data_IF_677239036220
#
_entry.id   IF_677239036220
#
_cell.length_a   1.000
_cell.length_b   1.000
_cell.length_c   1.000
_cell.angle_alpha   90.00
_cell.angle_beta   90.00
_cell.angle_gamma   90.00
#
_symmetry.space_group_name_H-M   'P 1'
#
loop_
_entity.id
_entity.type
_entity.pdbx_description
1 polymer ?
#
# COMPACT_ATOMS: atom_id res chain seq x y z
N UNK A 1 -24.90 22.21 103.71
CA UNK A 1 -23.43 21.78 103.44
C UNK A 1 -23.81 20.93 102.32
N UNK A 2 -23.56 21.27 100.58
CA UNK A 2 -23.86 20.61 99.58
C UNK A 2 -22.58 20.54 99.03
N UNK A 3 -21.67 19.96 98.59
CA UNK A 3 -20.75 19.84 97.66
C UNK A 3 -21.20 19.61 96.02
N UNK A 4 -20.74 20.44 95.56
CA UNK A 4 -20.90 21.08 94.27
C UNK A 4 -19.69 20.48 93.46
N UNK A 5 -19.80 19.35 92.55
CA UNK A 5 -18.35 18.74 91.99
C UNK A 5 -18.07 19.21 90.82
N UNK A 6 -16.55 19.85 90.42
CA UNK A 6 -16.26 20.64 89.74
C UNK A 6 -15.50 19.06 88.75
N UNK A 7 -16.36 19.74 87.16
CA UNK A 7 -15.72 18.25 86.46
C UNK A 7 -14.58 19.48 85.60
N UNK A 8 -13.50 18.96 85.66
CA UNK A 8 -12.78 19.70 84.64
C UNK A 8 -12.54 19.03 83.12
N UNK A 9 -13.21 20.00 82.47
CA UNK A 9 -13.17 19.63 80.59
C UNK A 9 -11.64 19.82 80.29
N UNK A 10 -11.41 18.91 80.08
CA UNK A 10 -10.27 18.89 79.14
C UNK A 10 -10.49 19.82 78.13
N UNK A 11 -9.57 20.98 77.86
CA UNK A 11 -9.66 21.79 76.83
C UNK A 11 -8.99 20.91 75.82
N UNK A 12 -9.98 20.61 74.71
CA UNK A 12 -9.42 20.15 73.63
C UNK A 12 -8.78 21.05 72.63
N UNK A 13 -7.58 20.89 72.44
CA UNK A 13 -6.59 21.82 72.04
C UNK A 13 -6.96 21.65 70.59
N UNK A 14 -7.94 23.31 70.25
CA UNK A 14 -8.03 23.11 68.69
C UNK A 14 -6.43 23.66 68.29
N UNK A 15 -5.74 22.47 67.54
CA UNK A 15 -5.00 22.89 66.56
C UNK A 15 -5.52 23.78 65.22
N UNK A 16 -4.99 25.12 65.37
CA UNK A 16 -5.35 25.72 63.98
C UNK A 16 -4.77 25.59 63.09
N UNK A 17 -5.05 25.56 62.14
CA UNK A 17 -4.98 25.51 60.47
C UNK A 17 -3.96 26.46 60.09
N UNK A 18 -2.29 26.74 60.08
CA UNK A 18 -1.59 27.53 59.87
C UNK A 18 -1.99 28.36 58.00
N UNK A 19 -1.51 29.36 57.96
CA UNK A 19 -1.69 30.00 56.80
C UNK A 19 -0.30 28.94 55.38
N UNK A 20 0.65 28.60 56.23
CA UNK A 20 1.36 27.76 55.38
C UNK A 20 1.25 26.23 55.33
N UNK A 21 0.44 25.77 56.00
CA UNK A 21 0.05 24.32 55.45
C UNK A 21 -1.09 24.44 55.04
N UNK A 22 -1.51 25.81 54.90
CA UNK A 22 -2.48 25.75 53.33
C UNK A 22 -1.52 26.11 52.03
N UNK A 23 -0.88 27.23 52.38
CA UNK A 23 -0.18 27.27 51.27
C UNK A 23 0.37 26.37 50.16
N UNK A 24 1.01 25.22 51.50
CA UNK A 24 1.30 23.91 50.93
C UNK A 24 0.94 22.98 50.18
N UNK A 25 -0.68 22.64 50.41
CA UNK A 25 -1.35 21.88 50.24
C UNK A 25 -2.03 22.56 48.79
N UNK A 26 -2.75 23.49 48.68
CA UNK A 26 -2.65 24.54 47.70
C UNK A 26 -1.98 23.99 46.50
N UNK A 27 -0.43 24.28 46.91
CA UNK A 27 0.63 24.22 45.60
C UNK A 27 0.58 23.00 44.77
N UNK A 28 0.80 21.83 46.19
CA UNK A 28 0.55 20.40 45.49
C UNK A 28 -1.01 20.22 44.95
N UNK A 29 -1.84 20.46 44.96
CA UNK A 29 -2.71 20.12 44.71
C UNK A 29 -3.20 20.98 43.27
N UNK A 30 -2.55 22.90 42.95
CA UNK A 30 -2.09 23.06 41.65
C UNK A 30 -1.44 21.97 40.74
N UNK A 31 -0.69 21.58 41.85
CA UNK A 31 0.45 21.19 40.18
C UNK A 31 0.11 19.21 39.78
N UNK A 32 -0.86 18.44 40.74
CA UNK A 32 -1.12 17.34 40.67
C UNK A 32 -2.30 17.61 39.56
N UNK A 33 -3.63 18.88 39.48
CA UNK A 33 -4.58 19.35 38.46
C UNK A 33 -3.75 19.49 37.31
N UNK A 34 -2.68 19.95 37.42
CA UNK A 34 -2.38 20.14 35.72
C UNK A 34 -1.95 19.16 35.07
N UNK A 35 -1.33 17.62 35.52
CA UNK A 35 -1.19 16.54 35.20
C UNK A 35 -2.14 15.68 35.18
N UNK A 36 -3.60 15.58 35.73
CA UNK A 36 -4.41 14.98 35.58
C UNK A 36 -5.70 15.23 35.11
N UNK A 37 -5.91 16.87 34.77
CA UNK A 37 -7.14 17.58 34.15
C UNK A 37 -7.01 16.81 32.49
N UNK A 38 -5.99 16.74 31.82
CA UNK A 38 -6.09 16.22 30.39
C UNK A 38 -6.16 15.02 30.33
N UNK A 39 -5.94 13.38 31.26
CA UNK A 39 -6.22 12.27 31.03
C UNK A 39 -7.95 12.46 31.68
N UNK A 40 -8.34 13.03 32.17
CA UNK A 40 -9.73 13.10 32.97
C UNK A 40 -11.18 13.25 31.86
N UNK A 41 -10.05 14.39 30.70
CA UNK A 41 -10.78 15.14 29.79
C UNK A 41 -11.24 13.87 28.62
N UNK A 42 -9.50 13.31 28.28
CA UNK A 42 -9.76 12.35 27.25
C UNK A 42 -11.21 10.97 27.93
N UNK A 43 -10.30 10.78 28.84
CA UNK A 43 -11.79 9.42 29.49
C UNK A 43 -13.37 9.94 29.86
N UNK A 44 -13.79 11.24 29.70
CA UNK A 44 -14.95 11.45 29.68
C UNK A 44 -15.72 11.67 27.84
N UNK A 45 -14.43 11.92 27.14
CA UNK A 45 -14.35 12.08 25.84
C UNK A 45 -15.01 10.47 25.37
N UNK A 46 -14.15 9.94 25.99
CA UNK A 46 -13.98 8.30 25.42
C UNK A 46 -16.00 7.86 25.96
N UNK A 47 -16.36 8.00 27.17
CA UNK A 47 -17.57 7.34 27.76
C UNK A 47 -18.83 9.11 26.87
N UNK A 48 -18.60 9.72 26.74
CA UNK A 48 -19.27 10.37 25.12
C UNK A 48 -19.26 9.82 23.81
N UNK A 49 -18.48 9.78 23.26
CA UNK A 49 -18.15 8.90 22.20
C UNK A 49 -19.43 7.76 22.20
N UNK A 50 -18.70 6.70 23.42
CA UNK A 50 -20.04 5.41 23.62
C UNK A 50 -21.17 5.39 23.92
N UNK A 51 -21.60 6.41 24.53
CA UNK A 51 -23.16 6.96 24.73
C UNK A 51 -23.74 7.17 23.53
N UNK A 52 -22.87 7.89 22.69
CA UNK A 52 -23.21 8.69 21.95
C UNK A 52 -23.72 7.77 20.35
N UNK A 53 -22.80 6.61 20.07
CA UNK A 53 -23.12 5.54 19.18
C UNK A 53 -24.12 4.54 19.95
N UNK A 54 -24.20 4.43 21.13
CA UNK A 54 -25.40 3.68 21.97
C UNK A 54 -26.79 4.01 21.68
N UNK A 55 -27.00 6.17 21.73
CA UNK A 55 -28.35 6.20 21.67
C UNK A 55 -28.39 6.58 19.89
N UNK A 56 -27.48 6.94 19.12
CA UNK A 56 -27.70 6.80 17.45
C UNK A 56 -28.18 5.18 17.51
N UNK A 57 -27.79 4.30 17.60
CA UNK A 57 -28.17 2.91 17.40
C UNK A 57 -29.41 2.40 17.99
N UNK A 58 -29.71 2.46 19.16
CA UNK A 58 -31.52 2.93 19.04
C UNK A 58 -32.09 3.83 18.45
N UNK A 59 -31.76 4.52 17.98
CA UNK A 59 -32.86 5.69 17.47
C UNK A 59 -32.92 4.96 15.61
N UNK A 60 -31.71 4.33 15.35
CA UNK A 60 -31.76 4.02 14.15
C UNK A 60 -32.80 2.77 13.92
N UNK A 61 -32.62 1.96 15.32
CA UNK A 61 -33.65 0.33 15.30
C UNK A 61 -35.06 0.95 15.38
N UNK A 62 -35.30 1.67 16.19
CA UNK A 62 -36.80 2.76 16.52
C UNK A 62 -36.90 2.98 14.86
N UNK A 63 -36.31 3.86 14.37
CA UNK A 63 -36.81 4.03 12.43
C UNK A 63 -36.81 2.67 11.75
N UNK A 64 -35.77 1.89 11.71
CA UNK A 64 -36.09 0.70 10.92
C UNK A 64 -37.33 0.14 11.26
N UNK A 65 -37.75 -0.07 12.76
CA UNK A 65 -39.10 -0.79 13.04
C UNK A 65 -40.63 -0.29 12.68
N UNK A 66 -40.40 1.40 13.00
CA UNK A 66 -40.94 2.13 12.37
C UNK A 66 -41.71 1.62 10.87
N UNK A 67 -40.60 1.68 9.82
CA UNK A 67 -40.12 1.43 8.30
C UNK A 67 -41.32 0.07 8.42
N UNK A 68 -40.48 -0.50 9.11
CA UNK A 68 -41.13 -2.08 8.51
C UNK A 68 -42.59 -2.03 9.54
N UNK A 69 -43.42 -1.60 9.83
CA UNK A 69 -44.30 -1.08 10.51
C UNK A 69 -45.19 -0.38 9.56
N UNK A 70 -44.60 0.70 8.78
CA UNK A 70 -45.60 1.57 8.47
C UNK A 70 -45.49 1.68 6.81
N UNK A 71 -44.11 1.37 6.22
CA UNK A 71 -43.78 1.08 5.33
C UNK A 71 -43.18 2.42 4.19
N UNK A 72 -42.98 3.75 5.35
CA UNK A 72 -42.58 4.88 5.10
C UNK A 72 -41.58 5.45 6.71
N UNK A 73 -40.52 6.26 5.84
CA UNK A 73 -39.61 6.66 7.35
C UNK A 73 -40.99 7.58 7.93
N UNK A 74 -40.47 8.06 9.25
CA UNK A 74 -40.74 9.02 9.93
C UNK A 74 -40.66 10.12 9.57
N UNK A 75 -41.92 11.08 9.33
CA UNK A 75 -41.66 12.21 9.17
C UNK A 75 -41.62 12.15 7.57
N UNK A 76 -41.82 11.51 6.97
CA UNK A 76 -41.30 11.35 5.54
C UNK A 76 -42.41 12.79 4.86
N UNK A 77 -41.53 13.51 3.37
CA UNK A 77 -40.60 12.94 2.45
C UNK A 77 -39.44 13.22 3.24
N UNK A 78 -39.45 14.38 4.24
CA UNK A 78 -37.93 15.19 4.94
C UNK A 78 -37.57 14.74 5.88
N UNK A 79 -38.31 14.06 6.64
CA UNK A 79 -37.80 13.29 8.15
C UNK A 79 -37.03 14.23 9.27
N UNK A 80 -37.21 15.75 9.13
CA UNK A 80 -36.47 16.51 9.63
C UNK A 80 -37.31 16.49 11.67
N UNK A 81 -38.45 16.09 11.32
CA UNK A 81 -39.04 15.61 12.81
C UNK A 81 -39.55 14.01 13.35
N UNK A 82 -38.35 13.05 12.39
CA UNK A 82 -38.97 11.62 12.91
C UNK A 82 -38.37 11.39 13.87
N UNK A 83 -38.01 12.30 15.16
CA UNK A 83 -37.92 11.72 16.16
C UNK A 83 -39.21 11.95 17.15
N UNK A 84 -40.12 13.20 17.08
CA UNK A 84 -41.24 13.16 18.07
C UNK A 84 -42.19 12.52 17.32
N UNK A 85 -42.68 12.26 15.93
CA UNK A 85 -43.12 10.85 15.69
C UNK A 85 -42.98 9.74 16.08
N UNK A 86 -41.72 9.07 16.60
CA UNK A 86 -40.95 7.77 17.08
C UNK A 86 -41.58 7.85 18.46
N UNK A 87 -41.17 8.84 19.30
CA UNK A 87 -41.54 9.40 20.56
C UNK A 87 -43.02 9.14 20.92
N UNK A 88 -43.78 9.84 19.79
CA UNK A 88 -45.51 9.22 20.11
C UNK A 88 -45.73 8.45 19.73
N UNK A 89 -45.32 7.10 19.88
CA UNK A 89 -46.09 5.93 18.97
C UNK A 89 -46.42 5.60 20.41
N UNK A 90 -47.62 4.92 20.18
CA UNK A 90 -48.26 3.93 21.37
C UNK A 90 -47.84 2.13 21.23
N UNK A 91 -47.37 2.11 21.93
CA UNK A 91 -45.59 1.70 22.75
C UNK A 91 -44.57 2.91 22.13
N UNK A 92 -44.22 3.56 22.82
CA UNK A 92 -43.06 4.53 22.27
C UNK A 92 -42.48 3.70 21.89
N UNK A 93 -41.84 4.23 20.62
CA UNK A 93 -41.10 2.93 19.66
C UNK A 93 -39.23 3.81 20.43
N UNK A 94 -39.41 5.06 20.64
CA UNK A 94 -38.21 5.55 21.10
C UNK A 94 -37.97 6.31 22.63
N UNK A 95 -37.19 5.94 22.95
CA UNK A 95 -37.45 6.32 24.23
C UNK A 95 -35.94 6.48 24.92
N UNK A 96 -36.18 7.59 25.96
CA UNK A 96 -34.52 8.23 26.78
C UNK A 96 -33.10 8.58 25.83
N UNK A 97 -33.74 8.90 24.30
CA UNK A 97 -32.57 9.79 23.47
C UNK A 97 -32.68 11.38 23.55
N UNK A 98 -31.91 12.03 23.97
CA UNK A 98 -31.87 14.13 24.37
C UNK A 98 -32.04 14.52 23.23
N UNK A 99 -32.60 15.50 22.74
CA UNK A 99 -32.61 16.14 21.36
C UNK A 99 -31.17 16.48 20.72
N UNK A 100 -30.19 16.37 22.13
CA UNK A 100 -28.58 16.70 21.54
C UNK A 100 -28.25 15.64 21.99
N UNK A 101 -26.91 15.33 21.26
CA UNK A 101 -25.82 14.50 21.78
C UNK A 101 -24.88 14.38 22.44
N UNK A 102 -23.85 14.13 23.33
CA UNK A 102 -23.19 13.78 24.25
C UNK A 102 -22.39 14.83 24.26
N UNK A 103 -21.80 15.96 23.48
CA UNK A 103 -21.38 16.31 22.74
C UNK A 103 -21.79 17.78 22.95
N UNK A 104 -23.38 18.31 23.14
CA UNK A 104 -23.73 19.49 23.16
C UNK A 104 -24.22 20.21 21.97
N UNK A 105 -24.00 19.36 21.16
CA UNK A 105 -24.35 19.20 19.53
C UNK A 105 -26.04 18.86 18.86
N UNK A 106 -26.66 19.39 17.71
CA UNK A 106 -27.85 18.91 17.56
C UNK A 106 -28.17 17.63 17.12
N UNK A 107 -29.03 17.00 17.32
CA UNK A 107 -29.18 15.52 16.45
C UNK A 107 -30.51 15.55 15.31
N UNK A 108 -29.91 16.32 13.94
CA UNK A 108 -30.37 16.08 13.00
C UNK A 108 -30.79 14.97 12.06
N UNK A 109 -31.95 14.67 11.75
CA UNK A 109 -32.62 13.66 10.78
C UNK A 109 -32.99 14.34 9.12
N UNK A 110 -33.05 13.31 8.40
CA UNK A 110 -33.11 13.35 7.04
C UNK A 110 -33.40 12.33 6.37
N UNK A 111 -34.22 12.16 5.20
CA UNK A 111 -34.75 10.89 4.43
C UNK A 111 -34.28 11.53 2.85
N UNK A 112 -34.33 10.13 1.95
CA UNK A 112 -35.01 10.18 1.03
C UNK A 112 -36.13 9.28 1.03
N UNK A 113 -36.69 8.93 -0.09
CA UNK A 113 -37.80 7.57 -0.39
C UNK A 113 -37.06 6.67 0.27
N UNK A 114 -35.54 5.95 -0.12
CA UNK A 114 -34.54 4.89 0.32
C UNK A 114 -34.01 4.93 1.33
N UNK A 115 -33.33 6.22 1.56
CA UNK A 115 -32.16 6.36 2.92
C UNK A 115 -32.79 7.11 3.91
N UNK A 116 -32.55 6.65 5.20
CA UNK A 116 -32.74 7.77 6.43
C UNK A 116 -31.25 7.97 7.14
N UNK A 117 -31.00 9.10 7.39
CA UNK A 117 -30.07 9.87 7.70
C UNK A 117 -29.65 10.35 9.02
N UNK A 118 -29.24 10.40 10.16
CA UNK A 118 -28.85 10.84 10.97
C UNK A 118 -27.32 11.75 11.16
N UNK A 119 -27.70 12.91 11.06
CA UNK A 119 -26.05 14.07 11.12
C UNK A 119 -26.06 14.46 12.09
N UNK A 120 -25.00 14.92 13.04
CA UNK A 120 -24.43 15.53 13.93
C UNK A 120 -22.49 16.02 14.49
N UNK A 121 -22.59 17.26 15.04
CA UNK A 121 -21.62 17.39 14.95
C UNK A 121 -20.65 16.69 16.29
N UNK A 122 -19.43 16.33 16.27
CA UNK A 122 -18.74 15.76 17.33
C UNK A 122 -17.88 16.95 17.64
N UNK A 123 -17.01 16.77 18.89
CA UNK A 123 -15.60 17.67 19.05
C UNK A 123 -14.57 17.06 17.99
N UNK A 124 -13.33 18.18 17.83
CA UNK A 124 -12.26 17.41 16.85
C UNK A 124 -11.62 16.36 17.79
N UNK A 125 -10.90 15.42 16.86
CA UNK A 125 -10.11 14.26 17.10
C UNK A 125 -11.29 13.28 17.60
N UNK A 126 -12.71 13.35 18.19
CA UNK A 126 -13.41 12.10 18.19
C UNK A 126 -14.65 11.59 17.25
N UNK A 127 -15.02 12.64 16.31
CA UNK A 127 -15.82 12.35 15.24
C UNK A 127 -15.25 10.59 14.51
N UNK A 128 -13.92 10.55 14.46
CA UNK A 128 -13.44 9.09 13.91
C UNK A 128 -13.64 8.21 14.76
N UNK A 129 -13.77 8.35 15.64
CA UNK A 129 -14.25 7.43 16.81
C UNK A 129 -15.63 7.42 16.55
N UNK A 130 -16.49 8.15 16.79
CA UNK A 130 -17.73 7.70 16.70
C UNK A 130 -18.56 7.01 14.83
N UNK A 131 -17.32 7.54 14.12
CA UNK A 131 -17.75 7.52 13.11
C UNK A 131 -17.93 5.94 12.93
N UNK A 132 -16.59 5.27 13.74
CA UNK A 132 -16.33 3.76 13.46
C UNK A 132 -17.12 2.81 14.04
N UNK A 133 -17.47 3.33 15.36
CA UNK A 133 -18.66 2.60 16.37
C UNK A 133 -19.87 2.54 15.57
N UNK A 134 -19.72 3.27 14.64
CA UNK A 134 -21.77 3.26 13.84
C UNK A 134 -21.00 2.78 12.71
N UNK A 135 -22.34 1.54 12.53
CA UNK A 135 -22.47 1.23 10.92
C UNK A 135 -23.13 2.44 9.90
N UNK A 136 -22.34 2.17 8.81
CA UNK A 136 -22.69 3.01 7.49
C UNK A 136 -22.58 4.47 7.74
N UNK A 137 -21.30 5.04 8.75
CA UNK A 137 -21.29 6.35 9.04
C UNK A 137 -20.08 6.67 8.02
N UNK A 138 -20.31 8.36 8.07
CA UNK A 138 -19.30 8.95 7.16
C UNK A 138 -18.94 10.41 7.96
N UNK A 139 -17.73 10.73 7.67
CA UNK A 139 -17.83 12.12 8.13
C UNK A 139 -17.52 13.21 6.94
N UNK A 140 -19.05 13.91 6.91
CA UNK A 140 -19.56 15.03 6.05
C UNK A 140 -18.74 16.43 5.67
N UNK A 141 -18.39 17.03 6.82
CA UNK A 141 -17.70 18.31 6.83
C UNK A 141 -16.86 18.12 8.31
N UNK A 142 -15.62 18.00 7.59
CA UNK A 142 -14.06 17.72 8.92
C UNK A 142 -13.97 19.01 9.01
N UNK A 143 -14.43 20.67 8.59
CA UNK A 143 -14.43 21.49 9.50
C UNK A 143 -15.36 21.68 10.62
N UNK A 144 -16.37 20.80 10.42
CA UNK A 144 -17.22 21.15 11.56
C UNK A 144 -17.31 19.57 12.47
N UNK A 145 -16.73 18.80 12.41
CA UNK A 145 -16.54 17.50 12.75
C UNK A 145 -17.75 16.63 12.64
N UNK A 146 -18.36 16.87 11.38
CA UNK A 146 -20.23 16.06 11.06
C UNK A 146 -20.24 15.19 10.74
N UNK A 147 -20.52 13.88 11.32
CA UNK A 147 -20.93 12.76 11.47
C UNK A 147 -22.16 12.09 10.56
N UNK A 148 -22.62 11.52 9.74
CA UNK A 148 -23.66 11.46 9.04
C UNK A 148 -23.61 9.60 8.86
N UNK A 149 -24.61 9.33 10.06
CA UNK A 149 -25.41 7.86 9.73
C UNK A 149 -26.36 7.87 8.70
N UNK A 150 -25.94 6.75 7.75
CA UNK A 150 -27.00 6.47 7.09
C UNK A 150 -27.28 5.21 6.58
N UNK A 151 -28.92 4.82 7.10
CA UNK A 151 -29.47 3.38 6.84
C UNK A 151 -30.34 2.97 5.34
N UNK A 152 -30.39 2.22 4.29
CA UNK A 152 -31.27 2.32 3.56
C UNK A 152 -32.57 1.86 3.92
N UNK A 153 -33.54 1.19 2.97
CA UNK A 153 -34.65 0.33 3.24
C UNK A 153 -34.00 -1.03 3.18
N UNK A 154 -34.91 -2.13 4.19
CA UNK A 154 -34.99 -3.43 4.53
C UNK A 154 -34.37 -4.21 3.48
N UNK A 155 -32.68 -4.66 3.50
CA UNK A 155 -32.35 -5.62 2.61
C UNK A 155 -31.64 -4.55 1.58
N UNK A 156 -31.54 -3.07 2.08
CA UNK A 156 -30.29 -2.52 1.47
C UNK A 156 -29.63 -1.57 2.52
N UNK A 157 -28.26 -2.31 2.82
CA UNK A 157 -27.39 -0.86 3.38
C UNK A 157 -26.52 -0.58 2.36
N UNK A 158 -26.04 0.67 2.95
CA UNK A 158 -25.16 1.93 2.00
C UNK A 158 -23.75 0.97 1.85
N UNK A 159 -23.02 1.27 1.03
CA UNK A 159 -21.40 0.68 0.95
C UNK A 159 -20.81 1.41 2.04
N UNK A 160 -20.13 0.47 2.92
CA UNK A 160 -18.91 0.51 3.78
C UNK A 160 -17.31 1.57 3.60
N UNK A 161 -17.90 2.44 1.98
CA UNK A 161 -16.54 2.87 1.37
C UNK A 161 -15.86 3.51 2.53
N UNK A 162 -16.46 4.24 3.65
CA UNK A 162 -15.63 4.90 4.92
C UNK A 162 -14.38 4.26 5.38
N UNK A 163 -15.03 2.92 5.63
CA UNK A 163 -14.51 1.68 7.14
C UNK A 163 -13.34 1.41 6.24
N UNK A 164 -12.63 1.13 6.94
CA UNK A 164 -11.17 0.05 6.84
C UNK A 164 -11.77 -1.21 6.76
N UNK A 165 -11.67 -1.95 5.58
CA UNK A 165 -12.15 -2.88 5.24
C UNK A 165 -11.20 -3.72 3.58
N UNK A 166 -11.00 -4.59 3.99
CA UNK A 166 -9.82 -5.35 2.90
C UNK A 166 -10.76 -5.47 1.45
N UNK A 167 -9.72 -5.66 0.48
CA UNK A 167 -10.53 -5.86 -0.79
C UNK A 167 -10.37 -7.33 -0.99
N UNK A 168 -10.98 -8.21 -1.41
CA UNK A 168 -10.97 -9.68 -1.24
C UNK A 168 -10.18 -9.59 -2.72
N UNK A 169 -9.00 -10.02 -2.95
CA UNK A 169 -8.33 -10.13 -3.98
C UNK A 169 -7.82 -11.31 -4.82
N UNK A 170 -8.82 -12.33 -3.58
CA UNK A 170 -8.52 -13.94 -3.95
C UNK A 170 -7.33 -14.47 -3.52
N UNK A 171 -6.25 -13.54 -3.46
CA UNK A 171 -5.26 -14.19 -2.31
C UNK A 171 -5.43 -13.92 -1.22
N UNK A 172 -4.76 -14.65 -0.09
CA UNK A 172 -4.60 -14.23 1.76
C UNK A 172 -4.04 -13.24 1.60
N UNK A 173 -2.58 -13.01 0.95
CA UNK A 173 -1.83 -12.36 1.29
C UNK A 173 -1.72 -10.88 0.61
N UNK A 174 -2.55 -10.57 -0.68
CA UNK A 174 -2.77 -9.86 -1.51
C UNK A 174 -3.99 -8.66 -1.31
N UNK A 175 -4.36 -8.76 -0.40
CA UNK A 175 -5.69 -7.71 -0.20
C UNK A 175 -5.45 -6.70 0.57
N UNK A 176 -5.70 -5.62 -0.17
CA UNK A 176 -5.46 -4.49 0.04
C UNK A 176 -6.56 -3.57 0.67
N UNK A 177 -6.04 -2.64 1.47
CA UNK A 177 -6.95 -1.65 2.35
C UNK A 177 -8.14 -0.83 1.20
N UNK A 178 -9.01 -0.52 1.55
CA UNK A 178 -9.83 -0.16 0.78
C UNK A 178 -10.29 1.77 1.14
N UNK A 179 -9.55 2.09 1.99
CA UNK A 179 -9.53 3.67 2.12
C UNK A 179 -8.23 3.98 2.65
N UNK A 180 -7.67 5.26 2.38
CA UNK A 180 -6.57 5.31 2.84
C UNK A 180 -6.43 5.55 5.16
N UNK A 181 -4.84 5.36 5.15
CA UNK A 181 -5.03 5.16 6.56
C UNK A 181 -4.10 6.42 7.20
N UNK A 182 -4.88 7.26 7.54
CA UNK A 182 -4.18 8.64 8.04
C UNK A 182 -3.86 8.60 9.22
N UNK A 183 -2.81 9.35 9.27
CA UNK A 183 -1.61 9.02 10.70
C UNK A 183 -1.32 9.99 11.53
N UNK A 184 -2.13 11.38 11.07
CA UNK A 184 -1.58 12.38 11.94
C UNK A 184 0.03 12.78 11.71
N UNK A 185 0.20 12.95 10.66
CA UNK A 185 1.51 13.22 9.82
C UNK A 185 2.75 12.74 10.69
N UNK A 186 2.22 11.24 11.31
CA UNK A 186 3.55 10.20 11.65
C UNK A 186 3.57 9.45 10.28
N UNK A 187 4.85 8.59 10.17
CA UNK A 187 5.67 7.66 9.56
C UNK A 187 5.45 6.50 9.85
N UNK A 188 4.98 5.28 9.26
CA UNK A 188 5.07 4.12 9.43
C UNK A 188 6.76 3.66 9.48
N UNK A 189 6.84 3.73 10.63
CA UNK A 189 8.52 3.39 10.89
C UNK A 189 8.33 1.42 11.28
N UNK A 190 9.59 0.79 10.59
CA UNK A 190 9.35 -0.54 10.33
C UNK A 190 7.79 -1.33 9.29
N UNK A 191 8.03 -0.50 8.90
CA UNK A 191 7.10 -1.13 7.56
C UNK A 191 8.81 -1.90 6.33
N UNK A 192 8.69 -3.01 6.50
CA UNK A 192 9.90 -3.59 5.63
C UNK A 192 10.29 -3.03 4.12
N UNK A 193 9.63 -3.85 3.13
CA UNK A 193 9.91 -3.73 2.09
C UNK A 193 8.66 -2.70 1.10
N UNK A 194 9.03 -1.32 1.05
CA UNK A 194 8.09 -0.54 0.12
C UNK A 194 8.10 -1.50 -1.66
N UNK A 195 7.67 -2.17 -1.96
CA UNK A 195 7.01 -2.42 -2.81
C UNK A 195 6.39 -1.84 -3.91
N UNK A 196 6.90 -1.25 -4.85
CA UNK A 196 6.16 -0.46 -6.21
C UNK A 196 6.43 -1.79 -7.12
N UNK A 197 4.91 -2.14 -7.41
CA UNK A 197 4.84 -3.25 -8.26
C UNK A 197 4.16 -3.00 -9.82
N UNK A 198 4.48 -1.50 -10.21
CA UNK A 198 4.00 -0.84 -11.32
C UNK A 198 5.53 -0.56 -12.07
N UNK A 199 5.94 -0.45 -13.81
CA UNK A 199 6.64 0.23 -14.48
C UNK A 199 6.53 2.02 -14.16
N UNK A 200 7.39 2.46 -14.05
CA UNK A 200 7.62 4.17 -13.74
C UNK A 200 6.79 4.43 -12.02
N UNK A 201 7.07 3.87 -11.22
CA UNK A 201 6.96 4.18 -9.87
C UNK A 201 7.52 5.60 -9.66
N UNK A 202 6.89 7.15 -9.51
CA UNK A 202 6.97 8.42 -9.17
C UNK A 202 6.74 8.62 -7.69
N UNK A 203 7.99 8.80 -6.93
CA UNK A 203 8.06 9.71 -5.55
C UNK A 203 8.27 10.63 -5.94
N UNK A 204 7.36 11.58 -5.12
CA UNK A 204 7.58 13.18 -5.66
C UNK A 204 7.31 13.81 -4.25
N UNK A 205 8.37 14.26 -3.79
CA UNK A 205 8.69 15.26 -2.81
C UNK A 205 7.67 16.71 -3.15
N UNK A 206 6.65 16.81 -3.11
CA UNK A 206 5.71 18.16 -3.27
C UNK A 206 7.07 19.57 -2.97
N UNK A 207 7.26 19.40 -1.21
CA UNK A 207 8.11 20.69 -1.06
C UNK A 207 9.11 20.09 0.12
N UNK A 208 10.30 19.13 -0.76
CA UNK A 208 10.90 18.71 0.61
C UNK A 208 12.33 17.11 0.06
N UNK A 209 13.07 17.44 0.33
CA UNK A 209 14.04 16.93 -0.05
C UNK A 209 13.94 15.15 0.14
N UNK A 210 14.65 14.29 -0.60
CA UNK A 210 14.14 13.00 -1.03
C UNK A 210 15.88 12.73 -0.26
N UNK A 211 15.74 12.81 1.30
CA UNK A 211 16.99 12.15 1.62
C UNK A 211 17.36 10.73 2.14
N UNK A 212 18.31 9.70 1.00
CA UNK A 212 18.50 8.87 1.00
C UNK A 212 19.75 8.58 1.93
N UNK A 213 19.45 8.03 3.48
CA UNK A 213 20.36 7.83 4.07
C UNK A 213 21.57 6.60 4.19
N UNK A 214 22.29 6.22 4.14
CA UNK A 214 22.81 5.11 4.87
C UNK A 214 23.93 5.34 6.04
N UNK A 215 24.44 4.43 7.09
CA UNK A 215 24.93 3.99 7.94
C UNK A 215 25.84 5.26 7.90
N UNK A 216 26.41 5.66 7.47
CA UNK A 216 27.44 6.86 7.45
C UNK A 216 27.52 7.80 6.39
N UNK A 217 26.71 8.20 5.41
CA UNK A 217 26.82 9.60 5.06
C UNK A 217 25.41 10.00 4.18
N UNK A 218 24.99 11.03 3.72
CA UNK A 218 24.06 11.38 2.60
C UNK A 218 24.42 11.21 1.01
N UNK A 219 23.74 10.56 0.47
CA UNK A 219 23.81 11.19 -1.18
C UNK A 219 22.75 11.71 -1.64
N UNK A 220 22.54 12.88 -1.72
CA UNK A 220 22.19 14.27 -2.50
C UNK A 220 22.72 14.17 -4.09
N UNK A 221 21.10 14.17 -4.47
CA UNK A 221 20.60 14.50 -6.35
C UNK A 221 20.22 15.97 -6.11
N UNK A 222 20.67 16.91 -6.41
CA UNK A 222 20.61 18.30 -6.01
C UNK A 222 19.84 18.50 -7.32
N UNK A 223 18.61 19.44 -7.28
CA UNK A 223 17.40 19.71 -8.50
C UNK A 223 18.41 20.16 -9.92
N UNK A 224 17.71 19.68 -11.22
CA UNK A 224 18.01 19.40 -12.26
C UNK A 224 19.66 18.72 -12.74
N UNK A 225 20.30 17.98 -11.90
CA UNK A 225 21.00 16.83 -11.84
C UNK A 225 20.67 15.35 -12.39
N UNK A 226 21.15 14.91 -13.20
CA UNK A 226 21.19 13.34 -13.80
C UNK A 226 22.36 12.73 -13.10
N UNK A 227 22.21 11.82 -12.18
CA UNK A 227 23.48 10.69 -11.59
C UNK A 227 23.02 9.85 -13.00
N UNK A 228 24.10 9.69 -14.11
CA UNK A 228 24.61 8.01 -14.41
C UNK A 228 25.67 7.67 -14.37
N UNK A 229 25.63 6.19 -14.33
CA UNK A 229 26.83 5.36 -14.15
C UNK A 229 27.30 5.04 -15.71
N UNK A 230 28.46 6.02 -15.86
CA UNK A 230 29.14 5.76 -16.88
C UNK A 230 30.13 3.80 -17.22
N UNK A 231 30.56 3.50 -15.95
CA UNK A 231 30.89 1.89 -16.13
C UNK A 231 31.01 1.78 -14.31
N UNK A 232 31.16 0.40 -14.20
CA UNK A 232 31.25 -0.10 -12.64
C UNK A 232 32.58 -0.73 -12.49
N UNK A 233 32.94 -0.33 -11.28
CA UNK A 233 34.49 -1.04 -11.28
C UNK A 233 34.36 -2.24 -10.30
N UNK A 234 34.63 -3.24 -10.74
CA UNK A 234 34.83 -4.65 -9.84
C UNK A 234 35.87 -4.75 -9.16
N UNK A 235 35.53 -4.65 -7.68
CA UNK A 235 36.78 -4.86 -6.53
C UNK A 235 37.27 -6.13 -6.39
N UNK A 236 36.54 -7.41 -6.96
CA UNK A 236 36.42 -8.68 -6.46
C UNK A 236 37.36 -9.12 -7.98
N UNK A 237 37.72 -8.08 -8.74
CA UNK A 237 38.51 -8.51 -10.18
C UNK A 237 39.78 -8.13 -10.51
N UNK A 238 40.38 -7.65 -9.43
CA UNK A 238 41.30 -6.35 -9.22
C UNK A 238 40.85 -5.49 -9.66
N UNK A 239 40.16 -4.78 -9.54
CA UNK A 239 39.97 -3.43 -9.76
C UNK A 239 39.67 -3.44 -11.45
N UNK A 240 39.17 -4.36 -12.11
CA UNK A 240 39.21 -4.07 -13.58
C UNK A 240 37.66 -3.30 -13.63
N UNK A 241 37.21 -2.48 -14.78
CA UNK A 241 35.72 -2.43 -15.25
C UNK A 241 35.36 -3.43 -15.57
N UNK A 242 33.64 -3.28 -15.81
CA UNK A 242 32.82 -4.05 -16.22
C UNK A 242 32.97 -3.86 -17.70
N UNK A 243 33.00 -2.76 -18.27
CA UNK A 243 33.40 -3.22 -19.89
C UNK A 243 34.40 -4.12 -20.11
N UNK A 244 35.59 -4.17 -19.45
CA UNK A 244 36.68 -4.46 -19.89
C UNK A 244 36.20 -6.45 -19.09
N UNK A 245 35.15 -6.78 -18.79
CA UNK A 245 35.37 -7.71 -18.71
C UNK A 245 33.86 -8.49 -19.20
N UNK A 246 33.11 -8.03 -20.13
CA UNK A 246 32.13 -8.38 -21.09
C UNK A 246 32.65 -8.43 -21.87
N UNK A 247 31.90 -9.74 -22.85
CA UNK A 247 32.29 -10.09 -23.96
C UNK A 247 32.49 -9.08 -25.19
N UNK A 248 33.49 -8.64 -25.59
CA UNK A 248 33.54 -7.47 -26.71
C UNK A 248 32.75 -8.32 -28.12
N UNK A 249 31.89 -9.22 -27.86
CA UNK A 249 31.11 -9.78 -29.26
C UNK A 249 29.75 -9.52 -29.12
N UNK A 250 28.71 -9.01 -29.73
CA UNK A 250 27.19 -9.43 -29.95
C UNK A 250 26.90 -10.60 -31.24
N UNK A 251 26.47 -11.59 -30.45
CA UNK A 251 25.50 -12.20 -31.53
C UNK A 251 24.46 -12.19 -32.02
N UNK A 252 24.27 -11.77 -33.17
CA UNK A 252 23.42 -11.33 -34.64
C UNK A 252 22.69 -12.73 -35.15
N UNK A 253 23.11 -13.84 -35.16
CA UNK A 253 22.28 -14.72 -35.46
C UNK A 253 22.63 -16.01 -35.77
N UNK A 254 21.95 -17.31 -35.81
CA UNK A 254 22.59 -18.70 -36.38
C UNK A 254 22.23 -18.96 -37.16
N UNK A 255 22.87 -18.91 -38.62
CA UNK A 255 22.10 -19.67 -39.73
C UNK A 255 22.28 -21.29 -39.83
N UNK A 256 21.53 -21.87 -39.83
CA UNK A 256 21.16 -22.99 -40.59
C UNK A 256 22.06 -23.51 -42.26
N UNK A 257 22.91 -24.10 -42.60
CA UNK A 257 23.64 -23.96 -43.83
C UNK A 257 24.23 -25.31 -44.04
N UNK A 258 24.33 -25.09 -45.82
CA UNK A 258 24.97 -26.13 -46.38
C UNK A 258 26.40 -25.90 -47.12
N UNK A 259 26.84 -27.31 -48.07
CA UNK A 259 28.16 -26.27 -48.65
C UNK A 259 27.27 -25.90 -49.69
N UNK A 260 27.85 -24.62 -49.98
CA UNK A 260 27.89 -23.84 -51.09
C UNK A 260 27.07 -22.23 -50.60
N UNK A 261 26.10 -22.41 -49.13
CA UNK A 261 25.22 -21.47 -49.44
C UNK A 261 25.91 -20.12 -48.43
N UNK A 262 25.10 -18.94 -48.79
CA UNK A 262 25.54 -17.65 -48.25
C UNK A 262 25.20 -17.42 -47.32
N UNK A 263 26.01 -17.11 -46.03
CA UNK A 263 25.61 -16.05 -44.90
C UNK A 263 25.94 -14.91 -45.03
N UNK A 264 25.02 -13.67 -45.29
CA UNK A 264 25.11 -12.30 -44.75
C UNK A 264 25.74 -11.61 -44.24
N UNK A 265 27.34 -11.09 -43.82
CA UNK A 265 27.91 -10.54 -42.95
C UNK A 265 27.03 -9.34 -42.64
N UNK A 266 26.90 -9.10 -40.96
CA UNK A 266 25.83 -8.87 -40.62
C UNK A 266 26.36 -6.97 -40.18
N UNK A 267 25.24 -5.78 -40.34
CA UNK A 267 25.72 -4.59 -39.96
C UNK A 267 25.83 -4.05 -38.48
N UNK A 268 27.50 -3.66 -38.44
CA UNK A 268 27.81 -3.64 -36.96
C UNK A 268 27.91 -1.70 -37.01
N UNK A 269 26.69 -1.44 -36.30
CA UNK A 269 27.09 0.05 -35.38
C UNK A 269 28.31 0.66 -34.77
N UNK A 270 28.62 1.84 -34.68
CA UNK A 270 29.55 1.90 -33.76
C UNK A 270 31.38 1.52 -34.34
N UNK A 271 31.48 1.40 -35.34
CA UNK A 271 33.21 0.69 -35.68
C UNK A 271 32.89 -0.56 -35.29
N UNK A 272 31.90 -1.59 -34.84
CA UNK A 272 31.93 -3.26 -34.61
C UNK A 272 32.47 -3.30 -36.05
N UNK A 273 33.17 -4.98 -36.32
CA UNK A 273 33.70 -5.63 -37.11
C UNK A 273 32.63 -6.67 -37.48
N UNK A 274 32.33 -7.29 -38.79
CA UNK A 274 31.45 -8.86 -38.57
C UNK A 274 32.55 -9.92 -38.26
N UNK A 275 31.91 -11.16 -37.40
CA UNK A 275 32.47 -11.91 -37.36
C UNK A 275 31.99 -13.05 -37.35
N UNK A 276 32.22 -14.38 -38.00
CA UNK A 276 31.58 -15.80 -38.12
C UNK A 276 32.35 -16.96 -37.37
N UNK A 277 31.68 -17.90 -36.35
CA UNK A 277 32.27 -18.88 -36.17
C UNK A 277 31.31 -19.95 -36.84
N UNK A 278 32.28 -21.10 -37.12
CA UNK A 278 31.39 -21.85 -37.55
C UNK A 278 31.49 -23.08 -36.80
N UNK A 279 29.83 -24.10 -36.78
CA UNK A 279 30.18 -25.21 -35.90
C UNK A 279 29.50 -26.40 -36.77
N UNK A 280 30.17 -27.59 -37.17
CA UNK A 280 30.25 -28.70 -37.96
C UNK A 280 29.01 -29.26 -37.27
N UNK A 281 28.13 -29.60 -38.02
CA UNK A 281 26.51 -30.61 -38.19
C UNK A 281 27.56 -31.80 -37.12
N UNK A 282 26.54 -32.50 -36.92
CA UNK A 282 27.05 -34.08 -35.97
C UNK A 282 27.02 -34.60 -37.79
N UNK A 283 27.90 -35.63 -37.69
CA UNK A 283 28.43 -36.98 -38.82
C UNK A 283 26.86 -37.93 -38.59
N UNK A 284 26.13 -37.62 -39.74
CA UNK A 284 25.24 -39.10 -40.17
C UNK A 284 26.13 -40.00 -40.65
N UNK A 285 26.23 -41.33 -39.87
CA UNK A 285 27.07 -42.62 -40.60
C UNK A 285 26.03 -43.78 -40.64
N UNK A 286 26.54 -44.64 -41.44
CA UNK A 286 25.28 -45.80 -41.05
C UNK A 286 26.15 -47.05 -42.06
N UNK A 287 26.50 -48.23 -41.66
CA UNK A 287 26.79 -49.20 -42.80
C UNK A 287 26.24 -49.83 -43.92
N UNK A 288 26.45 -49.61 -44.84
CA UNK A 288 25.65 -50.15 -45.80
C UNK A 288 26.50 -51.62 -46.57
N UNK A 289 25.92 -52.60 -46.67
CA UNK A 289 26.67 -54.12 -46.65
C UNK A 289 27.17 -54.25 -48.04
N UNK A 290 26.79 -52.79 -49.02
CA UNK A 290 26.81 -53.08 -50.39
C UNK A 290 27.79 -51.60 -50.83
N UNK A 291 28.59 -50.75 -50.32
CA UNK A 291 29.48 -49.88 -50.90
C UNK A 291 30.63 -49.61 -49.97
N UNK A 292 31.87 -50.11 -50.89
CA UNK A 292 33.27 -50.82 -50.49
C UNK A 292 33.71 -49.00 -50.48
N UNK A 293 34.01 -48.63 -49.13
CA UNK A 293 34.46 -47.05 -48.76
C UNK A 293 33.84 -46.20 -47.72
N UNK A 294 32.65 -46.57 -47.45
CA UNK A 294 31.60 -45.65 -46.54
C UNK A 294 32.40 -45.70 -45.57
N UNK A 295 33.16 -45.34 -44.61
CA UNK A 295 33.73 -44.79 -43.08
C UNK A 295 34.91 -44.01 -43.15
N UNK A 296 35.31 -43.37 -43.90
CA UNK A 296 36.64 -42.51 -44.14
C UNK A 296 36.26 -41.34 -44.34
N UNK A 297 35.87 -40.59 -43.01
CA UNK A 297 35.55 -39.12 -43.08
C UNK A 297 36.35 -38.30 -42.40
N UNK A 298 36.83 -37.59 -43.09
CA UNK A 298 37.30 -36.14 -42.86
C UNK A 298 36.77 -35.28 -43.67
N UNK A 299 36.55 -34.01 -42.74
CA UNK A 299 36.13 -32.77 -43.76
C UNK A 299 37.07 -31.28 -43.34
N UNK A 300 36.32 -30.62 -44.38
CA UNK A 300 37.74 -29.17 -44.16
C UNK A 300 36.07 -28.53 -44.31
N UNK A 301 35.85 -27.63 -43.44
CA UNK A 301 35.12 -26.65 -43.28
C UNK A 301 35.44 -25.21 -43.25
N UNK A 302 35.12 -24.25 -44.18
CA UNK A 302 35.73 -22.60 -44.22
C UNK A 302 34.36 -21.84 -44.98
N UNK A 303 34.47 -20.85 -43.84
CA UNK A 303 34.19 -19.58 -44.52
C UNK A 303 34.79 -18.83 -45.49
N UNK A 304 34.69 -18.79 -46.36
CA UNK A 304 35.11 -17.86 -47.70
C UNK A 304 34.63 -16.57 -47.96
N UNK A 305 35.48 -15.54 -47.58
CA UNK A 305 34.75 -13.89 -47.72
C UNK A 305 34.89 -13.70 -49.52
N UNK A 306 33.17 -13.24 -49.66
CA UNK A 306 32.68 -13.40 -50.83
C UNK A 306 32.01 -11.79 -50.99
N UNK A 307 32.82 -10.78 -50.25
CA UNK A 307 32.37 -9.64 -50.16
C UNK A 307 31.04 -9.14 -49.57
N UNK A 308 29.87 -8.72 -49.40
CA UNK A 308 28.91 -8.93 -48.43
C UNK A 308 28.45 -10.03 -47.49
N UNK A 309 28.98 -11.10 -47.91
CA UNK A 309 28.51 -12.31 -47.67
C UNK A 309 29.70 -13.85 -47.04
N UNK A 310 29.80 -14.30 -46.56
CA UNK A 310 30.25 -15.57 -46.53
C UNK A 310 29.87 -16.77 -46.93
N UNK A 311 30.47 -17.49 -48.22
CA UNK A 311 30.20 -18.50 -48.61
C UNK A 311 30.82 -19.84 -47.93
N UNK A 312 29.98 -20.37 -47.58
CA UNK A 312 30.17 -21.89 -46.44
C UNK A 312 30.98 -22.72 -47.73
N UNK A 313 31.87 -22.99 -47.40
CA UNK A 313 32.39 -24.39 -47.72
C UNK A 313 33.33 -25.64 -47.62
N UNK A 314 32.31 -26.59 -47.56
CA UNK A 314 32.74 -27.82 -46.67
C UNK A 314 33.46 -28.53 -48.34
N UNK A 315 34.78 -29.44 -47.70
CA UNK A 315 35.13 -30.41 -48.51
C UNK A 315 34.90 -31.71 -47.70
N UNK A 316 34.97 -32.84 -48.25
CA UNK A 316 34.30 -33.80 -47.95
C UNK A 316 35.07 -35.34 -48.72
N UNK A 317 35.61 -36.37 -47.96
CA UNK A 317 35.60 -37.58 -48.33
C UNK A 317 34.14 -38.63 -48.89
N UNK A 318 33.91 -38.40 -49.82
CA UNK A 318 32.07 -38.82 -50.45
C UNK A 318 31.61 -38.49 -51.63
N UNK A 319 30.21 -38.84 -51.39
CA UNK A 319 30.00 -38.42 -53.07
C UNK A 319 29.19 -36.75 -52.57
N UNK A 320 29.30 -35.78 -53.97
CA UNK A 320 28.66 -35.02 -53.80
C UNK A 320 27.22 -34.83 -52.96
N UNK A 321 26.74 -35.76 -53.28
CA UNK A 321 24.89 -36.12 -52.48
C UNK A 321 24.92 -35.80 -51.37
N UNK A 322 26.46 -36.67 -50.64
CA UNK A 322 26.53 -36.40 -48.86
C UNK A 322 26.81 -35.51 -48.95
N UNK A 323 27.80 -34.69 -49.33
CA UNK A 323 28.18 -33.35 -49.11
C UNK A 323 27.07 -32.33 -49.06
N UNK A 324 26.41 -32.39 -49.99
CA UNK A 324 24.35 -31.60 -50.08
C UNK A 324 23.64 -31.74 -48.48
N UNK A 325 24.04 -33.03 -48.06
CA UNK A 325 23.08 -33.13 -46.95
C UNK A 325 23.66 -32.59 -45.76
N UNK A 326 24.87 -31.95 -45.43
CA UNK A 326 25.81 -32.11 -44.28
C UNK A 326 24.88 -30.50 -44.00
N UNK A 327 24.25 -30.38 -43.00
CA UNK A 327 23.68 -29.39 -42.18
C UNK A 327 24.85 -29.02 -41.62
N UNK A 328 24.99 -27.50 -41.46
CA UNK A 328 25.91 -27.20 -40.11
C UNK A 328 25.14 -25.51 -39.63
N UNK A 329 25.96 -24.95 -38.81
CA UNK A 329 25.49 -24.39 -38.23
C UNK A 329 26.94 -23.08 -38.20
N UNK A 330 26.07 -21.45 -38.59
CA UNK A 330 26.87 -20.45 -38.84
C UNK A 330 26.53 -19.92 -37.50
N UNK A 331 27.61 -19.07 -36.59
CA UNK A 331 27.04 -17.93 -35.62
C UNK A 331 27.60 -16.68 -36.50
N UNK A 332 27.01 -16.04 -36.51
CA UNK A 332 27.52 -14.28 -36.56
C UNK A 332 27.10 -13.72 -35.64
N UNK A 333 28.10 -12.79 -35.67
CA UNK A 333 28.48 -11.62 -34.58
C UNK A 333 29.15 -10.36 -35.29
N UNK A 334 28.51 -9.16 -34.06
CA UNK A 334 29.52 -8.22 -34.30
C UNK A 334 30.38 -8.21 -33.26
N UNK A 335 31.74 -8.03 -33.15
CA UNK A 335 32.89 -7.72 -32.59
C UNK A 335 33.60 -6.58 -32.42
N UNK A 336 33.74 -6.09 -31.12
CA UNK A 336 33.72 -4.72 -30.94
C UNK A 336 35.48 -4.31 -30.57
N UNK A 337 36.63 -4.02 -30.99
CA UNK A 337 38.07 -4.18 -30.56
C UNK A 337 38.48 -3.48 -29.20
#
# INVERSE_FOLDING_TARGET
MKKRADRSRSKAIQAGFTLIELSVVLSILALMAVFTVPKLMESINERRVSLTIQETQTFLDAVRTYRTKNGAWPASPSCTDAKTVLQGTTPAMLSGVANKNKFNSAINTSCTEYTFSISQNIIADWDGDVANGLPATTITDTSNHTVKTTIGVPGTEPALDSKLSRIETGDPEDNRMKTALLMDEQTIAEGGDIQLSKANPKITAQNGELQLSSGSGSVSIATNNILTVDDIKLRSRNNALLSDLLPNYVQKGTYLVRHGWGVIKPTCSNGGLPRASLRPGMMSGGYDPGVTGSGIFGFVYRLIDNGSMWVVQTDIWGTAEERNKLDSLVDVYCYYP
#
